data_IF_188357301848
#
_entry.id   IF_188357301848
#
_cell.length_a   1.000
_cell.length_b   1.000
_cell.length_c   1.000
_cell.angle_alpha   90.00
_cell.angle_beta   90.00
_cell.angle_gamma   90.00
#
_symmetry.space_group_name_H-M   'P 1'
#
loop_
_entity.id
_entity.type
_entity.pdbx_description
1 polymer ?
#
# COMPACT_ATOMS: atom_id res chain seq x y z
N UNK A 1 -14.68 8.03 3.82
CA UNK A 1 -15.63 7.65 4.98
C UNK A 1 -16.20 6.74 4.95
N UNK A 2 -15.28 5.28 5.63
CA UNK A 2 -15.83 3.85 5.96
C UNK A 2 -15.81 3.69 6.73
N UNK A 3 -16.45 3.61 8.05
CA UNK A 3 -16.29 3.40 9.11
C UNK A 3 -17.85 2.56 9.49
N UNK A 4 -18.37 1.52 9.23
CA UNK A 4 -19.19 0.26 10.03
C UNK A 4 -18.79 -0.93 9.72
N UNK A 5 -17.99 -1.15 10.52
CA UNK A 5 -17.57 -2.55 11.27
C UNK A 5 -19.62 -2.72 12.01
N UNK A 6 -20.40 -3.84 12.53
CA UNK A 6 -21.19 -4.01 12.63
C UNK A 6 -21.84 -3.28 14.38
N UNK A 7 -21.15 -2.95 14.93
CA UNK A 7 -21.19 -2.30 16.33
C UNK A 7 -21.52 -1.37 16.65
N UNK A 8 -22.43 -0.67 17.43
CA UNK A 8 -22.90 0.41 17.70
C UNK A 8 -21.31 1.10 18.17
N UNK A 9 -20.98 1.97 18.06
CA UNK A 9 -19.59 2.93 18.33
C UNK A 9 -19.63 3.14 20.02
N UNK A 10 -18.55 2.17 20.89
CA UNK A 10 -18.35 2.50 21.95
C UNK A 10 -18.35 3.98 22.75
N UNK A 11 -19.50 3.95 23.71
CA UNK A 11 -19.46 5.75 24.13
C UNK A 11 -18.56 5.81 25.64
N UNK A 12 -17.49 6.67 25.66
CA UNK A 12 -16.42 7.28 26.94
C UNK A 12 -17.01 8.04 27.05
N UNK A 13 -17.11 8.40 28.54
CA UNK A 13 -18.06 9.79 29.00
C UNK A 13 -16.37 10.40 29.66
N UNK A 14 -16.71 11.49 29.37
CA UNK A 14 -15.79 12.28 29.42
C UNK A 14 -15.86 12.70 31.08
N UNK A 15 -14.39 13.26 31.48
CA UNK A 15 -14.39 13.44 33.54
C UNK A 15 -14.93 14.85 33.02
N UNK A 16 -15.83 15.08 34.39
CA UNK A 16 -16.23 16.30 34.42
C UNK A 16 -15.64 17.47 34.73
N UNK A 17 -15.72 18.25 34.41
CA UNK A 17 -15.04 19.70 34.83
C UNK A 17 -14.60 19.88 36.02
N UNK A 18 -13.64 20.52 36.87
CA UNK A 18 -13.63 20.94 38.14
C UNK A 18 -14.54 21.85 38.31
N UNK A 19 -15.43 22.08 39.53
CA UNK A 19 -16.02 22.71 39.87
C UNK A 19 -15.37 24.17 40.63
N UNK A 20 -15.25 25.53 40.06
CA UNK A 20 -14.92 26.44 40.31
C UNK A 20 -14.81 26.00 42.05
N UNK A 21 -14.23 26.83 43.15
CA UNK A 21 -14.45 27.23 44.56
C UNK A 21 -15.59 27.73 44.81
N UNK A 22 -16.31 27.50 45.38
CA UNK A 22 -17.25 29.07 45.65
C UNK A 22 -16.46 30.27 46.23
N UNK A 23 -16.79 31.06 46.36
CA UNK A 23 -16.35 31.86 46.88
C UNK A 23 -15.84 32.10 47.72
N UNK A 24 -15.07 32.68 48.91
CA UNK A 24 -15.20 32.83 50.16
C UNK A 24 -16.16 34.03 50.14
N UNK A 25 -16.93 33.99 51.04
CA UNK A 25 -18.14 34.33 51.44
C UNK A 25 -17.58 35.43 52.82
N UNK A 26 -17.43 36.44 53.03
CA UNK A 26 -16.45 37.54 53.76
C UNK A 26 -17.75 37.42 54.72
N UNK A 27 -17.27 36.61 56.71
CA UNK A 27 -18.75 36.84 57.33
C UNK A 27 -18.38 38.30 57.79
N UNK A 28 -19.08 38.55 57.40
CA UNK A 28 -19.77 40.37 57.52
C UNK A 28 -20.23 40.58 59.11
N UNK A 29 -21.14 39.67 59.41
CA UNK A 29 -21.44 39.80 60.96
C UNK A 29 -20.20 38.85 61.84
N UNK A 30 -19.50 38.06 61.48
CA UNK A 30 -18.83 37.68 62.59
C UNK A 30 -18.07 38.75 62.64
N UNK A 31 -17.21 39.67 61.54
CA UNK A 31 -16.59 40.46 61.74
C UNK A 31 -17.08 42.14 62.89
N UNK A 32 -18.75 42.30 62.59
CA UNK A 32 -19.09 43.58 63.07
C UNK A 32 -19.70 43.07 64.33
N UNK A 33 -19.85 41.96 64.80
CA UNK A 33 -20.66 41.41 65.80
C UNK A 33 -19.63 41.93 67.12
N UNK A 34 -18.61 41.55 67.29
CA UNK A 34 -17.36 41.96 68.32
C UNK A 34 -17.52 43.19 68.65
N UNK A 35 -17.25 43.63 67.48
CA UNK A 35 -16.91 45.38 67.64
C UNK A 35 -18.21 46.18 68.00
N UNK A 36 -19.40 45.52 67.97
CA UNK A 36 -20.73 46.27 68.11
C UNK A 36 -21.15 45.95 69.54
N UNK A 37 -20.83 44.53 70.17
CA UNK A 37 -20.48 44.61 71.42
C UNK A 37 -19.93 45.25 72.21
N UNK A 38 -18.69 45.27 71.53
CA UNK A 38 -17.44 45.96 72.39
C UNK A 38 -18.05 47.32 72.73
N UNK A 39 -18.10 48.25 71.37
CA UNK A 39 -18.53 49.57 72.10
C UNK A 39 -20.18 49.47 72.54
N UNK A 40 -20.84 48.78 72.74
CA UNK A 40 -21.79 48.40 73.85
C UNK A 40 -21.62 48.34 75.68
N UNK A 41 -20.67 47.32 75.41
CA UNK A 41 -19.58 47.31 76.64
C UNK A 41 -19.14 48.80 76.88
N UNK A 42 -18.23 49.09 76.27
CA UNK A 42 -17.53 50.51 76.44
C UNK A 42 -18.70 51.69 77.13
N UNK A 43 -20.05 51.85 76.53
CA UNK A 43 -20.98 52.61 76.67
C UNK A 43 -21.55 52.59 78.08
N UNK A 44 -21.90 51.39 78.66
CA UNK A 44 -22.32 51.10 79.66
C UNK A 44 -21.36 51.25 80.65
N UNK A 45 -19.73 50.63 80.47
CA UNK A 45 -18.92 50.74 81.87
C UNK A 45 -17.68 52.06 81.88
N UNK A 46 -17.90 52.76 80.78
CA UNK A 46 -16.95 53.46 80.53
C UNK A 46 -15.12 53.12 80.63
N UNK A 47 -14.75 51.91 80.51
CA UNK A 47 -13.68 51.42 80.56
C UNK A 47 -13.05 51.06 79.38
N UNK A 48 -12.07 51.81 79.07
CA UNK A 48 -10.93 51.65 77.90
C UNK A 48 -11.03 50.10 77.42
N UNK A 49 -10.95 49.18 78.57
CA UNK A 49 -10.87 47.97 78.12
C UNK A 49 -11.77 47.01 77.13
N UNK A 50 -12.50 47.53 77.68
CA UNK A 50 -13.67 47.19 76.60
C UNK A 50 -13.22 46.97 74.86
N UNK A 51 -12.75 48.38 74.67
CA UNK A 51 -12.76 48.60 73.28
C UNK A 51 -11.37 47.33 72.91
N UNK A 52 -10.38 46.70 73.62
CA UNK A 52 -9.33 45.61 73.62
C UNK A 52 -10.09 44.87 72.25
N UNK A 53 -11.19 44.09 73.20
CA UNK A 53 -12.06 43.08 72.54
C UNK A 53 -12.35 43.69 71.21
N UNK A 54 -12.49 44.90 70.56
CA UNK A 54 -12.93 45.35 69.24
C UNK A 54 -12.02 44.86 68.33
N UNK A 55 -10.54 44.63 68.69
CA UNK A 55 -9.57 44.38 67.87
C UNK A 55 -9.59 42.75 67.43
N UNK A 56 -10.62 42.05 68.32
CA UNK A 56 -10.98 40.57 68.25
C UNK A 56 -11.49 40.17 66.92
N UNK A 57 -12.38 40.80 66.43
CA UNK A 57 -13.63 41.11 65.08
C UNK A 57 -12.55 40.51 64.05
N UNK A 58 -11.71 41.45 63.57
CA UNK A 58 -10.65 42.00 62.95
C UNK A 58 -9.35 40.89 63.01
N UNK A 59 -9.26 40.38 64.00
CA UNK A 59 -8.32 39.20 63.86
C UNK A 59 -9.04 37.82 63.63
N UNK A 60 -9.83 37.49 64.15
CA UNK A 60 -11.15 36.16 63.83
C UNK A 60 -11.15 36.36 61.91
N UNK A 61 -11.67 37.65 61.70
CA UNK A 61 -11.84 37.75 60.20
C UNK A 61 -10.16 37.09 59.19
N UNK A 62 -9.51 38.04 59.62
CA UNK A 62 -8.33 37.33 58.88
C UNK A 62 -7.95 36.43 58.81
N UNK A 63 -7.90 35.34 60.25
CA UNK A 63 -7.67 34.09 60.11
C UNK A 63 -8.72 32.95 59.23
N UNK A 64 -10.17 33.86 59.48
CA UNK A 64 -10.56 32.68 58.64
C UNK A 64 -10.18 32.88 57.13
N UNK A 65 -10.23 34.25 56.65
CA UNK A 65 -10.00 34.34 55.49
C UNK A 65 -8.30 33.57 54.96
N UNK A 66 -7.63 33.69 55.82
CA UNK A 66 -6.20 33.11 55.48
C UNK A 66 -6.54 31.62 55.45
N UNK A 67 -7.22 30.73 56.08
CA UNK A 67 -7.64 29.79 56.37
C UNK A 67 -8.11 29.06 55.54
N UNK A 68 -9.54 30.11 55.05
CA UNK A 68 -10.71 29.37 53.56
C UNK A 68 -9.85 29.52 52.65
N UNK A 69 -8.73 30.59 52.56
CA UNK A 69 -7.43 30.50 51.17
C UNK A 69 -7.20 29.40 50.76
N UNK A 70 -6.08 29.11 52.46
CA UNK A 70 -5.51 27.68 52.24
C UNK A 70 -6.35 26.71 51.79
N UNK A 71 -7.22 26.27 52.43
CA UNK A 71 -8.59 25.54 52.28
C UNK A 71 -8.43 25.24 50.96
N UNK A 72 -9.28 26.45 50.27
CA UNK A 72 -9.63 26.40 48.84
C UNK A 72 -8.63 26.29 48.46
N UNK A 73 -7.59 26.51 48.18
CA UNK A 73 -6.53 26.18 47.06
C UNK A 73 -5.63 24.65 47.35
N UNK A 74 -6.11 24.10 48.75
CA UNK A 74 -5.82 22.71 48.43
C UNK A 74 -6.98 21.39 48.22
N UNK A 75 -8.07 21.82 48.00
CA UNK A 75 -9.13 21.17 47.70
C UNK A 75 -9.23 21.48 46.11
N UNK A 76 -8.75 23.01 45.55
CA UNK A 76 -8.90 22.99 44.37
C UNK A 76 -7.86 22.29 43.20
N UNK A 77 -6.50 21.77 43.95
CA UNK A 77 -5.32 21.29 44.12
C UNK A 77 -5.55 19.43 44.19
N UNK A 78 -6.44 19.12 44.93
CA UNK A 78 -6.86 17.75 44.99
C UNK A 78 -7.95 17.56 43.82
N UNK A 79 -8.62 18.49 43.39
CA UNK A 79 -9.65 18.32 42.31
C UNK A 79 -9.36 18.32 41.21
N UNK A 80 -7.82 19.21 40.85
CA UNK A 80 -7.30 18.96 39.61
C UNK A 80 -6.42 17.95 39.32
N UNK A 81 -5.98 17.54 40.25
CA UNK A 81 -4.98 16.25 40.11
C UNK A 81 -6.17 15.19 40.16
N UNK A 82 -7.13 15.03 40.73
CA UNK A 82 -8.24 14.20 40.44
C UNK A 82 -8.64 14.08 39.01
N UNK A 83 -9.01 15.19 38.34
CA UNK A 83 -9.21 15.68 36.86
C UNK A 83 -8.31 15.25 36.51
N UNK A 84 -7.14 15.15 36.55
CA UNK A 84 -6.03 14.71 35.44
C UNK A 84 -5.69 13.48 35.75
N UNK A 85 -5.91 12.65 36.48
CA UNK A 85 -6.12 11.39 36.80
C UNK A 85 -7.05 10.76 36.09
N UNK A 86 -8.46 10.97 36.03
CA UNK A 86 -9.81 10.85 35.08
C UNK A 86 -9.51 10.93 33.89
N UNK A 87 -8.62 12.43 33.10
CA UNK A 87 -8.29 12.51 32.08
C UNK A 87 -7.41 11.44 31.26
N UNK A 88 -6.06 10.88 32.35
CA UNK A 88 -4.96 9.72 31.82
C UNK A 88 -6.12 8.82 32.06
N UNK A 89 -6.42 8.31 32.44
CA UNK A 89 -7.77 7.08 32.52
C UNK A 89 -8.21 6.86 31.63
N UNK A 90 -9.16 8.29 30.57
CA UNK A 90 -10.08 8.19 29.82
C UNK A 90 -8.95 7.72 28.01
N UNK A 91 -7.76 8.68 28.26
CA UNK A 91 -6.87 8.50 27.19
C UNK A 91 -6.27 6.91 27.30
N UNK A 92 -6.30 6.60 28.19
CA UNK A 92 -5.83 5.08 28.06
C UNK A 92 -6.91 4.43 27.76
N UNK A 93 -8.32 4.51 27.52
CA UNK A 93 -9.31 3.97 27.51
C UNK A 93 -9.63 4.23 25.57
N UNK A 94 -9.35 5.39 25.79
CA UNK A 94 -9.30 5.61 23.96
C UNK A 94 -7.81 5.35 23.26
N UNK A 95 -6.66 4.66 23.87
CA UNK A 95 -5.58 4.20 23.20
C UNK A 95 -5.72 2.89 23.09
N UNK A 96 -6.52 1.93 24.08
CA UNK A 96 -7.33 0.52 23.76
C UNK A 96 -8.12 0.43 22.49
N UNK A 97 -8.97 1.46 22.48
CA UNK A 97 -9.88 1.17 21.34
C UNK A 97 -9.38 1.58 20.28
N UNK A 98 -8.32 2.51 20.17
CA UNK A 98 -7.49 2.84 18.69
C UNK A 98 -6.96 1.84 18.35
N UNK A 99 -6.00 1.07 19.11
CA UNK A 99 -5.63 -0.31 18.86
C UNK A 99 -6.24 -1.35 18.51
N UNK A 100 -7.41 -1.36 18.89
CA UNK A 100 -8.33 -2.50 18.42
C UNK A 100 -9.04 -2.40 16.83
N UNK A 101 -9.46 -0.71 17.41
CA UNK A 101 -9.77 -0.04 15.50
C UNK A 101 -8.85 -1.06 14.49
N UNK A 102 -7.28 -0.15 15.06
CA UNK A 102 -6.64 0.11 13.92
C UNK A 102 -6.39 -1.38 13.44
N UNK A 103 -6.34 -2.79 14.58
CA UNK A 103 -5.98 -4.09 14.26
C UNK A 103 -7.39 -4.56 13.40
N UNK A 104 -8.48 -3.93 13.17
CA UNK A 104 -9.69 -4.37 12.61
C UNK A 104 -9.33 -3.98 11.67
N UNK A 105 -9.13 -3.07 11.22
CA UNK A 105 -8.82 -2.19 9.74
C UNK A 105 -8.08 -2.70 9.34
N UNK A 106 -6.72 -3.55 9.75
CA UNK A 106 -5.52 -3.90 9.28
C UNK A 106 -6.03 -5.20 8.60
N UNK A 107 -7.15 -6.30 9.57
CA UNK A 107 -7.59 -7.35 9.32
C UNK A 107 -8.42 -6.93 8.09
N UNK A 108 -9.09 -5.71 7.87
CA UNK A 108 -9.75 -5.85 6.55
C UNK A 108 -9.06 -5.72 5.38
N UNK A 109 -7.80 -5.29 5.53
CA UNK A 109 -6.90 -4.93 4.47
C UNK A 109 -5.96 -6.10 4.26
N UNK A 110 -5.78 -7.17 5.03
CA UNK A 110 -4.99 -7.94 4.81
C UNK A 110 -5.93 -9.13 4.26
N UNK A 111 -7.24 -9.07 4.72
CA UNK A 111 -8.23 -10.04 3.63
C UNK A 111 -8.65 -10.01 2.16
N UNK A 112 -8.22 -8.28 1.89
CA UNK A 112 -8.09 -7.97 0.39
C UNK A 112 -6.96 -8.20 -0.46
N UNK A 113 -5.65 -8.08 0.14
CA UNK A 113 -4.34 -8.05 -0.47
C UNK A 113 -3.09 -8.30 0.54
N UNK A 114 -3.64 -8.79 1.67
CA UNK A 114 -2.58 -9.05 2.58
C UNK A 114 -1.65 -10.65 2.13
N UNK A 115 -1.02 -10.86 3.35
CA UNK A 115 -0.15 -11.85 2.96
C UNK A 115 -0.67 -13.25 3.83
N UNK A 116 -0.57 -14.55 2.04
CA UNK A 116 -0.87 -15.59 2.88
C UNK A 116 -2.30 -16.20 2.86
N UNK A 117 -2.34 -16.19 4.00
CA UNK A 117 -3.72 -17.23 4.29
C UNK A 117 -5.12 -16.53 4.36
N UNK A 118 -4.96 -15.17 4.26
CA UNK A 118 -6.35 -14.45 3.70
C UNK A 118 -7.00 -14.44 2.19
N UNK A 119 -5.64 -14.34 1.67
CA UNK A 119 -6.02 -14.05 0.31
C UNK A 119 -6.50 -15.58 -0.66
N UNK A 120 -5.78 -16.75 0.63
CA UNK A 120 -6.25 -18.20 0.11
C UNK A 120 -7.49 -18.30 0.48
N UNK A 121 -8.42 -17.53 0.70
CA UNK A 121 -10.11 -17.68 1.49
C UNK A 121 -10.27 -18.69 0.36
N UNK A 122 -11.26 -19.60 0.41
CA UNK A 122 -11.90 -20.31 -0.17
C UNK A 122 -13.36 -19.72 -0.46
N UNK A 123 -13.69 -19.02 0.18
CA UNK A 123 -15.01 -17.85 0.05
C UNK A 123 -14.94 -16.65 -0.36
N UNK A 124 -13.52 -16.56 -0.96
CA UNK A 124 -13.45 -15.33 -1.68
C UNK A 124 -14.50 -15.01 -2.65
N UNK A 125 -14.70 -13.63 -3.05
CA UNK A 125 -16.04 -13.39 -4.22
C UNK A 125 -17.27 -14.27 -4.03
N UNK A 126 -17.96 -14.37 -2.58
CA UNK A 126 -18.91 -14.69 -2.50
C UNK A 126 -19.84 -13.46 -2.13
N UNK A 127 -20.94 -13.48 -2.38
CA UNK A 127 -21.77 -12.04 -2.79
C UNK A 127 -22.17 -11.61 -1.18
N UNK A 128 -21.03 -11.15 -0.59
CA UNK A 128 -21.55 -10.86 0.19
C UNK A 128 -22.25 -9.18 -0.18
N UNK A 129 -23.64 -8.96 0.07
CA UNK A 129 -24.42 -7.59 -0.64
C UNK A 129 -24.14 -6.82 0.51
N UNK A 130 -23.42 -6.94 1.61
CA UNK A 130 -23.91 -6.17 2.75
C UNK A 130 -22.26 -5.39 3.01
N UNK A 131 -21.22 -5.57 2.05
CA UNK A 131 -20.24 -4.90 2.32
C UNK A 131 -19.78 -3.75 1.64
N UNK A 132 -19.60 -2.37 1.28
CA UNK A 132 -19.07 -1.82 0.74
C UNK A 132 -17.37 -2.06 0.35
N UNK A 133 -17.55 -2.50 -1.12
CA UNK A 133 -16.09 -2.32 -1.56
C UNK A 133 -15.03 -1.19 -1.15
N UNK A 134 -13.53 -2.17 -0.59
CA UNK A 134 -13.10 -0.74 -0.14
C UNK A 134 -11.27 -1.47 -0.77
N UNK A 135 -10.39 -0.43 -0.80
CA UNK A 135 -9.08 -0.76 -0.96
C UNK A 135 -8.25 -0.01 -0.23
N UNK A 136 -7.31 -0.43 -0.17
CA UNK A 136 -6.06 0.46 1.10
C UNK A 136 -4.98 1.08 0.15
N UNK A 137 -5.20 2.49 0.17
CA UNK A 137 -3.95 3.17 -0.21
C UNK A 137 -2.65 3.54 0.43
N UNK A 138 -2.81 3.47 1.42
CA UNK A 138 -1.87 3.54 2.49
C UNK A 138 -2.13 3.51 3.66
N UNK A 139 -0.98 4.19 4.37
CA UNK A 139 -1.63 4.46 5.99
C UNK A 139 -1.20 5.90 5.97
N UNK A 140 -2.17 6.28 7.41
CA UNK A 140 -2.17 7.93 7.37
C UNK A 140 -3.03 8.48 8.71
N UNK A 141 -3.90 9.63 8.24
CA UNK A 141 -4.76 9.82 9.65
C UNK A 141 -6.07 10.03 9.42
N UNK A 142 -6.57 8.81 9.84
CA UNK A 142 -8.03 8.30 9.48
C UNK A 142 -9.15 8.75 10.71
N UNK A 143 -10.09 8.88 10.46
CA UNK A 143 -11.43 9.42 11.38
C UNK A 143 -11.71 7.97 12.69
N UNK A 144 -11.55 8.23 13.55
CA UNK A 144 -12.18 6.58 15.01
C UNK A 144 -13.76 7.26 14.62
N UNK A 145 -14.47 5.87 14.86
CA UNK A 145 -15.67 5.27 15.21
C UNK A 145 -15.97 5.79 16.05
N UNK A 146 -14.83 6.24 17.52
CA UNK A 146 -14.93 6.27 18.42
C UNK A 146 -15.92 7.79 19.10
N UNK A 147 -17.13 7.71 19.74
CA UNK A 147 -17.60 8.82 20.34
C UNK A 147 -17.32 9.09 22.09
N UNK A 148 -17.44 10.26 22.15
CA UNK A 148 -16.99 10.89 23.32
C UNK A 148 -18.41 11.31 23.56
N UNK A 149 -19.20 11.48 24.80
CA UNK A 149 -20.25 11.49 25.04
C UNK A 149 -19.71 12.41 26.18
N UNK A 150 -20.18 13.97 26.53
CA UNK A 150 -20.04 14.96 27.46
C UNK A 150 -20.88 14.89 28.85
N UNK A 151 -19.92 14.99 29.85
CA UNK A 151 -20.54 14.69 31.26
C UNK A 151 -21.56 15.52 31.67
N UNK A 152 -21.07 17.27 30.60
CA UNK A 152 -21.78 18.22 31.49
C UNK A 152 -20.85 19.50 30.61
N UNK A 153 -21.86 20.02 29.76
CA UNK A 153 -21.24 21.66 29.36
C UNK A 153 -21.35 22.78 30.24
N UNK A 154 -19.95 22.98 30.55
CA UNK A 154 -19.87 24.66 31.25
C UNK A 154 -19.97 25.98 30.36
N UNK A 155 -20.39 26.83 30.62
CA UNK A 155 -20.22 27.95 29.89
C UNK A 155 -19.03 28.47 29.47
N UNK A 156 -18.03 29.08 30.26
CA UNK A 156 -16.85 29.56 30.08
C UNK A 156 -15.31 28.72 29.86
N UNK A 157 -14.96 29.09 29.02
CA UNK A 157 -13.81 28.24 28.94
C UNK A 157 -12.74 28.60 29.59
N UNK A 158 -11.97 27.68 30.13
CA UNK A 158 -10.85 27.54 31.27
C UNK A 158 -9.87 26.70 30.87
N UNK A 159 -8.92 26.54 31.27
CA UNK A 159 -8.00 25.44 30.91
C UNK A 159 -7.73 23.66 30.76
N UNK A 160 -8.77 23.60 31.82
CA UNK A 160 -9.51 22.24 31.75
C UNK A 160 -10.47 21.76 30.57
N UNK A 161 -10.88 22.87 29.56
CA UNK A 161 -11.65 22.83 28.70
C UNK A 161 -10.76 22.64 27.23
N UNK A 162 -9.26 23.25 27.24
CA UNK A 162 -8.72 23.40 26.51
C UNK A 162 -8.22 21.49 26.64
N UNK A 163 -7.54 21.03 27.46
CA UNK A 163 -7.76 19.54 28.03
C UNK A 163 -8.53 18.84 27.46
N UNK A 164 -9.61 18.95 27.70
CA UNK A 164 -10.85 17.80 27.28
C UNK A 164 -10.73 18.23 25.84
N UNK A 165 -10.79 19.22 24.86
CA UNK A 165 -10.93 19.55 23.77
C UNK A 165 -9.29 18.74 23.06
N UNK A 166 -8.42 18.60 23.70
CA UNK A 166 -7.66 18.59 23.13
C UNK A 166 -7.78 17.00 23.12
N UNK A 167 -8.30 16.18 24.55
CA UNK A 167 -8.47 14.57 23.91
C UNK A 167 -9.77 14.26 23.24
N UNK A 168 -10.52 15.51 23.15
CA UNK A 168 -11.91 15.11 21.64
C UNK A 168 -11.13 15.03 20.47
N UNK A 169 -10.33 15.89 20.10
CA UNK A 169 -9.22 15.85 18.94
C UNK A 169 -8.97 14.28 18.87
N UNK A 170 -8.27 14.54 19.71
CA UNK A 170 -7.01 12.90 19.82
C UNK A 170 -7.80 11.81 19.43
N UNK A 171 -8.99 11.69 20.28
CA UNK A 171 -10.33 10.59 20.48
C UNK A 171 -10.67 10.36 18.81
N UNK A 172 -10.99 11.44 17.84
CA UNK A 172 -11.82 11.55 16.88
C UNK A 172 -10.51 11.19 15.53
N UNK A 173 -9.06 11.19 16.21
CA UNK A 173 -8.12 10.97 15.16
C UNK A 173 -7.26 9.44 15.13
N UNK A 174 -7.43 9.12 14.18
CA UNK A 174 -7.08 7.21 14.48
C UNK A 174 -5.89 7.49 13.31
N UNK A 175 -4.46 7.48 14.46
CA UNK A 175 -3.33 7.61 13.31
C UNK A 175 -2.63 6.35 12.89
N UNK A 176 -1.79 6.38 12.18
CA UNK A 176 -0.88 4.83 11.56
C UNK A 176 -1.95 3.78 11.14
N UNK A 177 -3.13 4.48 11.20
CA UNK A 177 -4.47 3.48 10.43
C UNK A 177 -4.45 3.57 8.81
N UNK A 178 -5.04 2.35 8.49
CA UNK A 178 -4.88 2.28 6.41
C UNK A 178 -6.23 3.23 6.29
N UNK A 179 -5.72 3.94 4.98
CA UNK A 179 -6.92 5.01 4.55
C UNK A 179 -7.32 3.97 3.35
N UNK A 180 -8.66 3.79 3.99
CA UNK A 180 -9.49 3.00 3.19
C UNK A 180 -10.47 3.65 1.92
N UNK A 181 -10.53 3.29 0.28
CA UNK A 181 -11.35 4.27 -0.67
C UNK A 181 -12.16 3.18 -1.42
N UNK A 182 -13.21 3.87 -1.96
CA UNK A 182 -14.09 3.18 -2.98
C UNK A 182 -12.76 3.16 -4.03
N UNK A 183 -12.66 1.90 -4.92
CA UNK A 183 -11.91 1.51 -5.68
C UNK A 183 -13.03 1.92 -6.92
N UNK A 184 -14.63 1.84 -7.02
CA UNK A 184 -15.16 3.02 -8.31
C UNK A 184 -14.88 3.65 -8.50
N UNK A 185 -14.57 4.62 -7.61
CA UNK A 185 -14.04 6.18 -7.58
C UNK A 185 -12.76 6.65 -8.60
N UNK A 186 -12.19 5.73 -9.23
CA UNK A 186 -11.02 5.21 -9.73
C UNK A 186 -9.47 5.95 -9.14
N UNK A 187 -8.83 5.42 -9.54
CA UNK A 187 -7.47 5.84 -8.31
C UNK A 187 -6.35 6.29 -9.16
N UNK A 188 -6.00 7.14 -8.91
CA UNK A 188 -4.06 7.79 -9.69
C UNK A 188 -3.74 7.62 -8.87
N UNK A 189 -1.64 6.88 -9.17
CA UNK A 189 -0.98 7.41 -8.29
C UNK A 189 0.01 8.09 -9.69
N UNK A 190 0.62 9.43 -9.04
CA UNK A 190 1.16 10.05 -9.19
C UNK A 190 2.90 9.96 -8.51
N UNK A 191 3.91 10.14 -9.78
CA UNK A 191 5.51 10.10 -8.69
C UNK A 191 6.69 9.60 -9.69
N UNK A 192 7.40 9.57 -9.27
CA UNK A 192 8.82 8.50 -10.18
C UNK A 192 8.32 7.69 -10.67
N UNK A 193 8.17 7.18 -11.65
CA UNK A 193 7.87 6.18 -12.66
C UNK A 193 7.72 4.45 -11.67
N UNK A 194 8.88 3.65 -11.22
CA UNK A 194 9.04 2.68 -10.57
C UNK A 194 8.59 3.14 -9.14
N UNK A 195 8.36 3.79 -8.47
CA UNK A 195 7.92 3.39 -7.14
C UNK A 195 6.26 3.98 -7.30
N UNK A 196 5.62 5.01 -8.41
CA UNK A 196 4.54 4.79 -8.67
C UNK A 196 3.61 3.59 -9.30
N UNK A 197 4.53 3.17 -9.62
CA UNK A 197 4.07 1.80 -10.21
C UNK A 197 4.49 0.57 -9.44
N UNK A 198 5.05 0.69 -8.26
CA UNK A 198 5.12 -0.03 -6.91
C UNK A 198 3.90 0.12 -6.26
N UNK A 199 3.48 1.62 -6.16
CA UNK A 199 2.16 1.43 -5.48
C UNK A 199 0.91 1.34 -5.82
N UNK A 200 0.63 1.15 -6.95
CA UNK A 200 -0.34 0.76 -8.10
C UNK A 200 -0.40 -0.31 -7.76
N UNK A 201 0.80 -1.22 -7.66
CA UNK A 201 0.91 -2.60 -7.52
C UNK A 201 0.20 -2.87 -6.53
N UNK A 202 0.59 -2.28 -5.62
CA UNK A 202 -0.12 -3.03 -3.95
C UNK A 202 -1.96 -2.56 -4.15
N UNK A 203 -2.15 -1.63 -4.81
CA UNK A 203 -3.58 -1.27 -5.16
C UNK A 203 -4.24 -2.37 -6.43
N UNK A 204 -3.78 -3.00 -7.07
CA UNK A 204 -4.38 -3.34 -8.14
C UNK A 204 -4.66 -4.91 -7.64
N UNK A 205 -3.85 -5.28 -6.76
CA UNK A 205 -3.41 -7.15 -6.28
C UNK A 205 -4.85 -6.79 -5.50
N UNK A 206 -5.29 -5.84 -4.39
CA UNK A 206 -6.42 -5.30 -3.82
C UNK A 206 -7.66 -5.73 -4.43
N UNK A 207 -7.31 -4.96 -5.40
CA UNK A 207 -8.82 -4.65 -6.68
C UNK A 207 -9.16 -6.04 -7.19
N UNK A 208 -7.92 -6.95 -7.19
CA UNK A 208 -7.83 -8.04 -8.06
C UNK A 208 -8.60 -9.26 -6.97
N UNK A 209 -8.62 -8.94 -5.73
CA UNK A 209 -8.68 -9.99 -4.48
C UNK A 209 -10.56 -9.10 -4.32
N UNK A 210 -10.95 -8.27 -4.16
CA UNK A 210 -11.99 -7.75 -4.63
C UNK A 210 -13.22 -7.98 -5.59
N UNK A 211 -12.99 -8.19 -6.78
CA UNK A 211 -13.82 -7.90 -7.88
C UNK A 211 -13.65 -9.61 -8.28
N UNK A 212 -14.64 -9.83 -8.37
CA UNK A 212 -14.74 -11.02 -8.90
C UNK A 212 -14.46 -11.78 -10.53
N UNK A 213 -13.83 -12.64 -10.32
CA UNK A 213 -13.39 -12.87 -12.13
C UNK A 213 -14.36 -13.27 -13.01
N UNK A 214 -15.53 -13.90 -12.59
CA UNK A 214 -16.48 -14.09 -13.42
C UNK A 214 -17.51 -12.68 -13.60
N UNK A 215 -17.39 -12.04 -13.04
CA UNK A 215 -18.55 -10.99 -13.31
C UNK A 215 -17.41 -9.55 -13.95
N UNK A 216 -15.84 -9.33 -13.71
CA UNK A 216 -15.29 -8.56 -13.96
C UNK A 216 -14.21 -9.01 -15.19
N UNK A 217 -13.69 -8.34 -16.38
CA UNK A 217 -12.56 -8.22 -17.14
C UNK A 217 -11.89 -7.21 -16.59
N UNK A 218 -10.62 -7.75 -17.05
CA UNK A 218 -9.48 -6.88 -17.04
C UNK A 218 -9.03 -6.33 -18.27
N UNK A 219 -8.85 -5.21 -18.78
CA UNK A 219 -8.21 -4.36 -19.78
C UNK A 219 -6.98 -3.79 -19.69
N UNK A 220 -5.70 -4.22 -20.26
CA UNK A 220 -4.57 -3.79 -20.15
C UNK A 220 -4.03 -2.60 -21.00
N UNK A 221 -3.28 -1.33 -20.32
CA UNK A 221 -2.81 -0.76 -21.05
C UNK A 221 -1.13 -1.16 -21.74
N UNK A 222 -1.14 -1.19 -23.20
CA UNK A 222 -0.02 -1.64 -23.92
C UNK A 222 1.43 -1.25 -22.90
N UNK A 223 2.75 -2.41 -23.19
CA UNK A 223 3.67 -2.32 -22.33
C UNK A 223 3.55 -3.54 -21.57
N UNK A 224 5.27 -3.30 -20.82
CA UNK A 224 5.08 -4.96 -19.73
C UNK A 224 5.36 -4.19 -18.17
N UNK A 225 5.01 -3.20 -18.18
CA UNK A 225 4.99 -3.13 -16.81
C UNK A 225 3.85 -3.50 -15.74
N UNK A 226 2.88 -3.86 -16.81
CA UNK A 226 1.22 -4.78 -15.75
C UNK A 226 1.21 -5.79 -16.25
N UNK A 227 2.33 -6.93 -17.63
CA UNK A 227 2.14 -8.00 -17.68
C UNK A 227 1.83 -9.29 -17.03
N UNK A 228 2.36 -9.04 -15.39
CA UNK A 228 2.10 -9.75 -14.48
C UNK A 228 0.57 -9.75 -13.51
N UNK A 229 -0.33 -8.80 -14.02
CA UNK A 229 -1.60 -9.04 -14.16
C UNK A 229 -2.42 -10.26 -14.89
N UNK A 230 -1.38 -11.05 -16.46
CA UNK A 230 -1.96 -11.69 -17.07
C UNK A 230 -1.97 -13.13 -16.43
N UNK A 231 -1.56 -12.96 -14.91
CA UNK A 231 -1.65 -13.76 -13.94
C UNK A 231 -2.44 -14.45 -13.13
N UNK A 232 -3.64 -13.24 -13.10
CA UNK A 232 -4.84 -13.58 -12.28
C UNK A 232 -5.68 -13.67 -13.09
N UNK A 233 -7.03 -14.64 -12.23
CA UNK A 233 -8.16 -15.24 -12.40
C UNK A 233 -8.83 -14.47 -13.79
N UNK A 234 -9.22 -13.27 -13.64
CA UNK A 234 -9.65 -12.61 -14.58
C UNK A 234 -9.48 -12.92 -16.33
N UNK A 235 -10.68 -12.40 -17.16
CA UNK A 235 -10.63 -12.45 -18.32
C UNK A 235 -9.42 -11.37 -18.42
N UNK A 236 -8.36 -11.13 -19.53
CA UNK A 236 -7.97 -9.98 -19.79
C UNK A 236 -7.73 -9.81 -21.20
N UNK A 237 -8.86 -8.76 -21.33
CA UNK A 237 -8.78 -8.27 -22.87
C UNK A 237 -7.48 -6.68 -23.04
N UNK A 238 -7.18 -6.85 -24.22
CA UNK A 238 -5.91 -5.87 -24.67
C UNK A 238 -7.03 -4.42 -25.05
N UNK A 239 -6.55 -3.27 -24.27
CA UNK A 239 -6.77 -1.97 -24.37
C UNK A 239 -5.90 -1.20 -25.51
N UNK A 240 -5.84 -0.99 -26.52
CA UNK A 240 -5.18 -0.46 -27.22
C UNK A 240 -4.91 1.24 -27.22
N UNK A 241 -6.18 1.61 -26.99
CA UNK A 241 -6.58 3.05 -26.28
C UNK A 241 -5.95 3.71 -24.95
N UNK A 242 -5.82 2.44 -24.43
CA UNK A 242 -5.77 2.76 -22.86
C UNK A 242 -4.42 3.50 -22.66
N UNK A 243 -4.70 5.09 -22.14
CA UNK A 243 -3.88 5.85 -21.76
C UNK A 243 -3.23 5.59 -20.41
N UNK A 244 -2.25 4.49 -20.44
CA UNK A 244 -1.29 4.09 -19.26
C UNK A 244 -1.75 3.82 -17.82
N UNK A 245 -3.98 3.47 -18.04
CA UNK A 245 -4.67 2.88 -16.77
C UNK A 245 -4.98 1.81 -17.41
N UNK A 246 -4.82 0.54 -15.98
CA UNK A 246 -5.33 -0.40 -16.13
C UNK A 246 -7.12 -0.36 -15.70
N UNK A 247 -7.68 -1.15 -16.61
CA UNK A 247 -9.62 -1.09 -16.34
C UNK A 247 -10.31 -2.94 -15.55
N UNK A 248 -10.71 -2.61 -14.71
CA UNK A 248 -11.89 -3.54 -14.65
C UNK A 248 -13.23 -3.41 -15.09
N UNK A 249 -14.05 -4.09 -15.85
CA UNK A 249 -15.23 -3.68 -16.49
C UNK A 249 -16.29 -5.04 -16.13
N UNK A 250 -17.32 -4.50 -16.01
CA UNK A 250 -18.11 -5.38 -15.63
C UNK A 250 -19.69 -4.50 -16.59
N UNK A 251 -20.91 -5.36 -16.79
CA UNK A 251 -21.65 -4.88 -17.21
C UNK A 251 -22.44 -3.58 -16.97
N UNK A 252 -21.82 -3.17 -15.08
CA UNK A 252 -22.75 -1.82 -14.62
C UNK A 252 -21.75 -0.99 -14.00
N UNK A 253 -20.25 -1.28 -13.81
CA UNK A 253 -19.38 -1.10 -13.22
C UNK A 253 -17.88 -1.19 -13.56
N UNK A 254 -17.38 0.39 -13.60
CA UNK A 254 -15.66 0.03 -14.06
C UNK A 254 -15.25 0.78 -12.52
N UNK A 255 -13.50 0.53 -12.12
CA UNK A 255 -12.57 0.75 -11.66
C UNK A 255 -11.58 0.77 -12.19
N UNK A 256 -11.00 2.02 -12.71
CA UNK A 256 -9.32 2.16 -12.77
C UNK A 256 -8.86 2.31 -12.03
N UNK A 257 -7.00 2.11 -12.18
CA UNK A 257 -5.52 2.56 -11.80
C UNK A 257 -4.87 2.68 -12.54
N UNK A 258 -4.78 4.01 -12.72
CA UNK A 258 -3.68 4.80 -13.04
C UNK A 258 -2.48 5.31 -12.95
N UNK A 259 -1.32 5.39 -13.66
CA UNK A 259 0.00 5.49 -12.51
C UNK A 259 0.60 6.79 -14.00
N UNK A 260 0.45 7.87 -13.57
CA UNK A 260 1.55 9.17 -14.58
C UNK A 260 2.78 9.94 -13.37
N UNK A 261 3.52 10.54 -14.39
CA UNK A 261 4.38 11.42 -13.69
C UNK A 261 3.92 12.65 -12.61
N UNK A 262 2.30 13.11 -12.84
CA UNK A 262 2.27 14.30 -12.37
C UNK A 262 0.82 13.69 -12.29
N UNK A 263 -0.04 14.47 -11.18
CA UNK A 263 -1.49 14.51 -11.21
C UNK A 263 -2.13 15.06 -12.40
N UNK A 264 -1.56 16.06 -13.08
CA UNK A 264 -2.45 16.49 -14.36
C UNK A 264 -2.47 15.63 -15.48
N UNK A 265 -2.07 14.55 -15.47
CA UNK A 265 -1.62 13.63 -16.55
C UNK A 265 -2.11 12.38 -16.77
N UNK A 266 -2.84 12.23 -15.20
CA UNK A 266 -4.23 11.49 -14.78
C UNK A 266 -5.13 11.44 -15.71
N UNK A 267 -5.96 10.18 -15.80
CA UNK A 267 -7.39 10.24 -16.53
C UNK A 267 -8.07 10.65 -15.46
N UNK A 268 -9.46 11.44 -16.06
CA UNK A 268 -10.55 12.19 -15.63
C UNK A 268 -10.87 11.40 -14.70
N UNK A 269 -11.57 10.01 -15.18
CA UNK A 269 -11.96 8.68 -13.60
C UNK A 269 -11.07 9.19 -12.76
N UNK A 270 -10.28 9.05 -12.96
CA UNK A 270 -9.54 8.89 -11.33
C UNK A 270 -9.60 9.81 -10.15
N UNK A 271 -10.84 9.91 -9.35
CA UNK A 271 -11.40 10.93 -8.42
C UNK A 271 -10.14 11.18 -7.18
N UNK A 272 -9.61 9.58 -7.00
CA UNK A 272 -8.77 9.34 -5.98
C UNK A 272 -7.59 9.70 -6.13
N UNK A 273 -6.49 10.91 -6.01
CA UNK A 273 -5.31 10.58 -6.65
C UNK A 273 -4.20 10.68 -5.37
N UNK A 274 -3.39 10.33 -5.42
CA UNK A 274 -2.25 8.97 -4.60
C UNK A 274 -0.89 10.12 -5.56
N UNK A 275 -0.06 10.98 -4.86
CA UNK A 275 1.41 11.32 -4.98
C UNK A 275 2.41 10.57 -4.07
N UNK A 276 3.32 9.87 -4.50
CA UNK A 276 4.23 8.96 -3.91
C UNK A 276 5.43 9.85 -4.64
N UNK A 277 6.52 9.74 -3.17
CA UNK A 277 7.75 10.89 -3.30
C UNK A 277 8.56 9.43 -2.89
N UNK A 278 9.82 9.79 -2.80
CA UNK A 278 11.08 8.98 -2.48
C UNK A 278 10.64 8.72 -1.28
N UNK A 279 11.34 7.50 -0.80
CA UNK A 279 10.64 6.88 0.01
C UNK A 279 9.60 5.90 0.01
N UNK A 280 8.96 5.76 1.50
CA UNK A 280 7.48 5.61 1.57
C UNK A 280 6.52 7.11 2.00
N UNK A 281 7.19 7.95 1.73
CA UNK A 281 6.34 9.43 2.09
C UNK A 281 5.48 9.32 1.04
N UNK A 282 3.97 9.44 0.86
CA UNK A 282 2.57 9.61 0.44
C UNK A 282 1.77 10.94 0.71
N UNK A 283 1.19 11.58 -0.38
CA UNK A 283 0.24 12.59 -0.04
C UNK A 283 -1.02 11.83 -0.85
N UNK A 284 -2.23 12.46 -0.02
CA UNK A 284 -3.45 12.34 -0.63
C UNK A 284 -3.41 13.92 -1.23
N UNK A 285 -3.62 13.93 -2.63
CA UNK A 285 -4.17 15.40 -3.40
C UNK A 285 -5.36 15.35 -3.68
N UNK A 286 -6.35 14.37 -3.42
CA UNK A 286 -7.61 14.34 -4.13
C UNK A 286 -8.02 13.07 -3.54
N UNK A 287 -9.55 13.29 -2.86
CA UNK A 287 -10.58 11.98 -2.78
C UNK A 287 -11.64 12.83 -1.87
N UNK A 288 -12.74 12.16 -3.01
CA UNK A 288 -13.68 12.73 -2.66
C UNK A 288 -14.26 12.27 -0.77
N UNK A 289 -15.11 13.00 -0.25
CA UNK A 289 -15.10 12.66 1.08
C UNK A 289 -14.08 12.96 2.31
N UNK A 290 -12.91 13.13 1.93
CA UNK A 290 -11.46 13.11 2.69
C UNK A 290 -10.88 14.21 2.57
N UNK A 291 -10.11 14.44 3.86
CA UNK A 291 -9.49 15.64 3.89
C UNK A 291 -8.26 15.53 2.95
N UNK A 292 -7.71 15.70 2.03
CA UNK A 292 -6.41 16.19 1.54
C UNK A 292 -4.96 16.32 2.29
N UNK A 293 -4.03 15.36 2.35
CA UNK A 293 -2.83 15.42 2.90
C UNK A 293 -2.83 14.30 4.21
N UNK A 294 -3.84 13.47 4.50
CA UNK A 294 -3.87 12.66 5.78
C UNK A 294 -3.26 11.66 5.54
N UNK A 295 -2.37 10.84 4.09
CA UNK A 295 -1.71 9.68 4.17
C UNK A 295 -0.68 10.56 4.30
N UNK A 296 0.30 9.34 5.44
CA UNK A 296 1.45 9.37 5.88
C UNK A 296 2.86 8.81 5.20
N UNK A 297 2.14 7.72 4.73
CA UNK A 297 3.02 6.95 3.58
C UNK A 297 2.06 5.52 2.71
N UNK A 298 2.42 5.42 1.38
CA UNK A 298 2.12 4.30 0.51
C UNK A 298 2.59 2.91 0.95
N UNK A 299 2.39 2.10 0.81
CA UNK A 299 2.61 0.57 0.79
C UNK A 299 2.72 0.34 -0.91
N UNK A 300 3.83 -0.39 -1.03
CA UNK A 300 4.58 -0.84 -2.09
C UNK A 300 4.70 -2.45 -2.29
N UNK A 301 4.20 -3.13 -3.49
CA UNK A 301 4.57 -4.06 -3.82
C UNK A 301 5.70 -4.57 -5.09
N UNK A 302 6.27 -5.50 -4.76
CA UNK A 302 7.42 -5.63 -6.07
C UNK A 302 6.74 -6.98 -6.81
N UNK A 303 7.45 -7.02 -7.90
CA UNK A 303 6.58 -7.67 -9.16
C UNK A 303 6.90 -9.23 -8.62
N UNK A 304 7.62 -9.76 -8.17
CA UNK A 304 7.45 -10.76 -7.33
C UNK A 304 6.46 -11.44 -6.61
N UNK A 305 6.11 -10.33 -5.82
CA UNK A 305 5.36 -10.36 -4.50
C UNK A 305 4.26 -10.41 -5.21
N UNK A 306 3.63 -9.52 -5.91
CA UNK A 306 2.37 -9.60 -6.92
C UNK A 306 2.37 -10.82 -7.59
N UNK A 307 3.21 -11.25 -8.43
CA UNK A 307 3.05 -12.52 -9.06
C UNK A 307 2.53 -13.68 -7.90
N UNK A 308 2.86 -13.77 -6.93
CA UNK A 308 2.94 -14.99 -6.01
C UNK A 308 1.74 -14.54 -5.57
N UNK A 309 0.99 -13.37 -4.83
CA UNK A 309 -0.70 -13.13 -4.76
C UNK A 309 -1.28 -13.09 -5.96
N UNK A 310 -1.06 -13.10 -6.79
CA UNK A 310 -1.98 -13.34 -8.55
C UNK A 310 -1.96 -14.83 -8.74
N UNK A 311 -0.57 -15.64 -8.41
CA UNK A 311 -1.35 -17.18 -8.34
C UNK A 311 -1.86 -17.43 -7.49
N UNK A 312 -1.76 -17.27 -6.10
CA UNK A 312 -2.55 -17.50 -4.66
C UNK A 312 -4.34 -17.43 -5.33
N UNK A 313 -4.35 -15.88 -6.05
CA UNK A 313 -5.80 -15.97 -6.44
C UNK A 313 -6.44 -16.79 -7.62
N UNK A 314 -5.47 -17.33 -8.19
CA UNK A 314 -5.88 -18.23 -9.55
C UNK A 314 -6.03 -19.30 -9.15
N UNK A 315 -5.40 -20.32 -8.12
CA UNK A 315 -5.74 -21.27 -7.56
C UNK A 315 -6.94 -21.18 -6.89
N UNK A 316 -7.13 -19.81 -5.88
CA UNK A 316 -8.54 -19.88 -5.58
C UNK A 316 -9.63 -19.96 -6.88
N UNK A 317 -9.80 -18.99 -7.69
CA UNK A 317 -10.36 -19.20 -8.52
C UNK A 317 -10.64 -20.67 -9.29
N UNK A 318 -9.51 -21.36 -9.68
CA UNK A 318 -9.60 -22.32 -9.93
C UNK A 318 -10.29 -23.59 -9.60
N UNK A 319 -9.96 -24.20 -7.91
CA UNK A 319 -10.52 -24.36 -7.25
C UNK A 319 -12.06 -24.33 -7.12
N UNK A 320 -12.88 -22.98 -7.29
CA UNK A 320 -13.95 -22.90 -7.25
C UNK A 320 -14.68 -23.32 -8.85
N UNK A 321 -13.77 -23.13 -9.68
CA UNK A 321 -14.35 -23.43 -11.10
C UNK A 321 -14.27 -22.01 -11.60
N UNK A 322 -14.28 -20.53 -11.22
CA UNK A 322 -14.34 -19.38 -11.48
C UNK A 322 -13.33 -18.96 -12.34
N UNK A 323 -12.70 -19.74 -13.28
CA UNK A 323 -11.88 -19.58 -14.00
C UNK A 323 -12.63 -19.52 -15.62
N UNK A 324 -12.71 -18.24 -16.31
CA UNK A 324 -13.05 -17.97 -17.37
C UNK A 324 -12.31 -19.14 -17.90
N UNK A 325 -12.77 -20.05 -19.24
CA UNK A 325 -12.14 -20.98 -19.90
C UNK A 325 -10.97 -19.95 -20.46
N UNK A 326 -9.74 -19.67 -20.15
CA UNK A 326 -8.65 -19.45 -20.89
C UNK A 326 -9.12 -20.31 -22.01
N UNK A 327 -9.01 -19.46 -23.40
CA UNK A 327 -8.99 -20.17 -24.42
C UNK A 327 -7.84 -21.15 -24.36
N UNK A 328 -7.71 -22.42 -23.99
CA UNK A 328 -6.87 -22.80 -23.59
C UNK A 328 -6.20 -23.27 -25.13
N UNK A 329 -4.12 -22.59 -24.65
CA UNK A 329 -3.64 -22.77 -25.56
C UNK A 329 -4.24 -24.77 -26.41
N UNK A 330 -4.19 -24.69 -27.33
CA UNK A 330 -4.92 -26.16 -27.95
C UNK A 330 -3.24 -27.05 -27.62
N UNK A 331 -4.16 -27.88 -26.89
CA UNK A 331 -3.34 -29.07 -26.30
C UNK A 331 -2.04 -29.60 -27.34
N UNK A 332 -2.43 -29.49 -28.34
CA UNK A 332 -1.29 -30.63 -29.84
C UNK A 332 -0.85 -29.04 -30.70
N UNK A 333 -0.02 -27.58 -30.48
CA UNK A 333 0.44 -27.22 -30.95
C UNK A 333 1.75 -27.42 -31.43
N UNK A 334 1.51 -28.30 -32.87
CA UNK A 334 2.88 -28.15 -33.83
C UNK A 334 3.41 -26.75 -33.37
N UNK A 335 4.92 -27.03 -33.58
CA UNK A 335 5.80 -25.90 -33.88
C UNK A 335 5.73 -24.75 -34.75
N UNK A 336 5.08 -25.47 -35.87
CA UNK A 336 4.55 -24.74 -37.27
C UNK A 336 3.24 -23.71 -37.12
N UNK A 337 2.42 -24.24 -35.95
CA UNK A 337 1.24 -23.02 -35.76
C UNK A 337 1.71 -22.07 -35.06
N UNK A 338 2.95 -21.73 -34.30
CA UNK A 338 3.72 -21.00 -33.83
C UNK A 338 3.48 -19.38 -35.09
N UNK A 339 3.52 -18.22 -34.87
CA UNK A 339 3.19 -17.18 -35.66
C UNK A 339 4.57 -17.36 -36.31
N UNK A 340 5.46 -17.03 -37.45
CA UNK A 340 6.88 -17.36 -37.99
C UNK A 340 7.06 -15.93 -37.23
N UNK A 341 8.26 -15.43 -36.27
CA UNK A 341 8.68 -14.26 -36.47
C UNK A 341 9.31 -13.54 -37.51
N UNK A 342 9.03 -12.48 -37.80
CA UNK A 342 9.48 -11.51 -39.12
C UNK A 342 10.66 -11.94 -39.39
N UNK A 343 10.67 -12.29 -40.78
CA UNK A 343 11.82 -13.34 -41.02
C UNK A 343 12.71 -11.95 -41.35
N UNK A 344 13.68 -11.37 -40.89
CA UNK A 344 14.27 -10.26 -41.10
C UNK A 344 15.84 -10.49 -40.81
N UNK A 345 16.86 -10.06 -41.63
CA UNK A 345 18.18 -9.97 -41.07
C UNK A 345 18.34 -8.92 -40.28
N UNK A 346 17.28 -8.39 -39.98
CA UNK A 346 17.23 -7.19 -38.80
C UNK A 346 18.61 -7.51 -37.27
N UNK A 347 19.46 -7.18 -37.49
CA UNK A 347 20.32 -7.72 -36.40
C UNK A 347 20.22 -6.93 -35.16
N UNK A 348 18.96 -5.56 -35.13
CA UNK A 348 18.68 -4.94 -33.80
C UNK A 348 17.57 -5.67 -33.14
N UNK A 349 17.04 -6.76 -33.52
CA UNK A 349 15.94 -7.63 -33.06
C UNK A 349 16.03 -9.28 -33.17
N UNK A 350 16.17 -9.89 -31.79
CA UNK A 350 16.16 -11.14 -31.65
C UNK A 350 14.82 -11.65 -31.11
N UNK A 351 13.89 -11.02 -31.46
CA UNK A 351 12.24 -11.46 -31.69
C UNK A 351 11.80 -12.71 -31.85
N UNK A 352 11.40 -13.74 -31.16
CA UNK A 352 10.98 -14.86 -31.79
C UNK A 352 9.52 -14.99 -30.87
N UNK A 353 9.22 -15.99 -31.42
CA UNK A 353 7.43 -16.45 -30.62
C UNK A 353 8.32 -18.40 -30.76
N UNK A 354 8.13 -18.78 -29.24
CA UNK A 354 8.53 -19.96 -29.17
C UNK A 354 7.16 -20.89 -28.25
N UNK A 355 6.21 -19.98 -27.38
CA UNK A 355 5.90 -20.62 -26.74
C UNK A 355 4.25 -19.92 -26.75
N UNK A 356 2.79 -20.10 -26.37
CA UNK A 356 1.65 -19.89 -25.82
C UNK A 356 1.60 -19.60 -24.39
N UNK A 357 0.92 -18.10 -24.33
CA UNK A 357 0.45 -17.53 -23.37
C UNK A 357 -0.96 -17.52 -23.30
N UNK A 358 -1.84 -18.86 -22.62
CA UNK A 358 -3.47 -18.73 -22.88
C UNK A 358 -3.82 -18.88 -24.71
N UNK A 359 -4.52 -18.06 -25.41
CA UNK A 359 -4.61 -17.71 -26.78
C UNK A 359 -3.91 -17.23 -27.46
N UNK A 360 -2.37 -16.22 -26.71
CA UNK A 360 -2.01 -15.46 -27.48
C UNK A 360 -0.18 -16.10 -27.68
N UNK A 361 0.79 -15.75 -28.84
CA UNK A 361 1.78 -16.05 -29.03
C UNK A 361 2.99 -15.62 -27.82
N UNK A 362 3.54 -15.85 -27.16
CA UNK A 362 4.86 -15.84 -26.24
C UNK A 362 6.01 -15.77 -27.23
N UNK A 363 6.68 -14.41 -27.48
CA UNK A 363 7.89 -14.00 -27.61
C UNK A 363 8.58 -13.19 -27.22
N UNK A 364 10.34 -13.41 -27.00
CA UNK A 364 10.68 -12.65 -26.16
C UNK A 364 11.95 -12.11 -27.13
N UNK A 365 11.98 -10.97 -27.49
CA UNK A 365 13.41 -10.27 -27.71
C UNK A 365 14.64 -10.33 -26.59
N UNK A 366 15.65 -11.20 -26.66
CA UNK A 366 16.88 -11.21 -26.47
C UNK A 366 17.84 -10.14 -26.45
N UNK A 367 17.50 -8.89 -27.72
CA UNK A 367 18.12 -7.61 -27.81
C UNK A 367 17.57 -6.60 -26.46
N UNK A 368 16.24 -6.88 -26.59
CA UNK A 368 15.21 -5.39 -26.31
C UNK A 368 14.77 -5.90 -24.79
N UNK A 369 14.96 -7.27 -24.33
CA UNK A 369 14.59 -7.50 -22.68
C UNK A 369 16.01 -8.01 -21.93
N UNK A 370 17.07 -8.01 -22.86
CA UNK A 370 18.37 -7.87 -22.03
C UNK A 370 19.12 -9.24 -22.64
N UNK A 371 20.07 -9.25 -22.66
CA UNK A 371 21.28 -10.28 -23.94
C UNK A 371 21.28 -11.74 -22.64
N UNK A 372 20.45 -12.19 -21.49
CA UNK A 372 21.25 -13.34 -20.88
C UNK A 372 19.47 -13.68 -20.50
N UNK A 373 19.16 -14.97 -20.26
CA UNK A 373 17.64 -15.66 -19.79
C UNK A 373 18.26 -17.08 -18.94
N UNK A 374 17.84 -17.13 -18.11
CA UNK A 374 17.43 -18.36 -17.20
C UNK A 374 16.36 -18.87 -17.28
N UNK A 375 16.53 -20.38 -17.64
CA UNK A 375 15.39 -21.34 -17.37
C UNK A 375 15.65 -22.04 -16.18
N UNK A 376 14.54 -21.62 -15.35
CA UNK A 376 14.26 -22.57 -14.03
C UNK A 376 13.35 -23.71 -14.21
N UNK A 377 14.01 -24.78 -12.93
CA UNK A 377 12.30 -25.98 -13.56
C UNK A 377 12.97 -27.10 -12.67
N UNK A 378 11.87 -28.35 -12.70
CA UNK A 378 12.45 -29.12 -11.22
C UNK A 378 12.97 -30.69 -12.93
N UNK A 379 13.79 -31.26 -12.68
CA UNK A 379 14.14 -32.56 -13.64
C UNK A 379 13.07 -32.89 -14.18
N UNK A 380 12.62 -33.41 -15.56
CA UNK A 380 11.21 -33.57 -16.52
C UNK A 380 10.61 -32.45 -16.71
N UNK A 381 10.59 -31.15 -16.01
CA UNK A 381 9.94 -30.28 -16.47
C UNK A 381 9.44 -29.88 -17.64
N UNK A 382 10.19 -30.46 -19.02
CA UNK A 382 10.59 -29.79 -20.13
C UNK A 382 11.66 -28.77 -20.40
N UNK A 383 12.50 -28.35 -19.47
CA UNK A 383 13.30 -27.37 -19.86
C UNK A 383 14.51 -27.49 -20.62
N UNK A 384 14.83 -28.46 -21.42
CA UNK A 384 15.68 -28.54 -22.80
C UNK A 384 14.28 -28.33 -23.57
N UNK A 385 13.51 -29.17 -23.83
CA UNK A 385 12.26 -29.08 -25.10
C UNK A 385 11.88 -27.46 -25.32
N UNK A 386 12.52 -26.78 -24.21
CA UNK A 386 11.74 -25.14 -24.69
C UNK A 386 13.39 -24.70 -24.95
N UNK A 387 14.17 -24.72 -24.67
CA UNK A 387 15.65 -24.51 -24.92
C UNK A 387 15.63 -24.60 -26.50
N UNK A 388 15.09 -25.52 -26.47
CA UNK A 388 15.32 -26.78 -28.57
C UNK A 388 14.13 -25.60 -29.15
N UNK A 389 13.10 -25.82 -28.47
CA UNK A 389 11.89 -25.04 -29.21
C UNK A 389 12.25 -23.81 -29.63
N UNK A 390 12.97 -23.04 -28.01
CA UNK A 390 13.41 -21.32 -29.16
C UNK A 390 14.35 -21.51 -29.66
N UNK A 391 15.63 -22.17 -29.72
CA UNK A 391 16.65 -22.28 -30.73
C UNK A 391 16.49 -22.35 -32.22
N UNK A 392 15.08 -23.46 -32.54
CA UNK A 392 14.37 -23.72 -33.70
C UNK A 392 13.38 -22.36 -34.11
N UNK A 393 13.12 -21.50 -33.05
CA UNK A 393 12.17 -20.39 -32.99
C UNK A 393 13.24 -19.51 -34.40
N UNK A 394 14.15 -19.33 -33.10
CA UNK A 394 15.06 -18.50 -33.80
C UNK A 394 16.06 -19.02 -35.28
N UNK A 395 16.03 -20.09 -35.27
CA UNK A 395 16.71 -20.44 -36.53
C UNK A 395 15.92 -20.41 -37.66
N UNK A 396 14.76 -20.80 -37.64
CA UNK A 396 13.55 -20.51 -38.80
C UNK A 396 13.31 -19.17 -39.13
N UNK A 397 13.48 -17.87 -38.19
CA UNK A 397 13.22 -16.45 -38.57
C UNK A 397 14.18 -16.22 -38.94
N UNK A 398 15.63 -16.94 -39.00
CA UNK A 398 16.91 -15.93 -39.07
C UNK A 398 17.76 -16.54 -39.97
N UNK A 399 19.12 -16.32 -40.81
CA UNK A 399 19.87 -16.82 -41.50
C UNK A 399 21.05 -17.22 -40.67
N UNK A 400 21.71 -17.92 -41.32
CA UNK A 400 22.83 -18.53 -40.22
C UNK A 400 24.18 -17.26 -40.17
N UNK A 401 23.80 -16.30 -41.19
CA UNK A 401 24.82 -15.49 -41.34
C UNK A 401 24.08 -14.53 -39.71
N UNK A 402 23.13 -14.22 -39.68
CA UNK A 402 22.08 -13.36 -38.69
C UNK A 402 22.21 -13.97 -37.03
N UNK A 403 22.41 -15.15 -37.40
CA UNK A 403 22.36 -15.71 -35.41
C UNK A 403 22.90 -17.53 -36.04
N UNK A 404 24.31 -17.47 -34.92
CA UNK A 404 24.50 -18.80 -34.54
C UNK A 404 24.81 -19.02 -33.36
N UNK A 405 24.62 -20.45 -33.30
CA UNK A 405 24.17 -20.90 -31.91
C UNK A 405 25.96 -22.16 -31.13
N UNK A 406 26.24 -21.99 -30.17
CA UNK A 406 27.18 -22.59 -29.50
C UNK A 406 26.49 -23.34 -28.55
N UNK A 407 25.94 -24.81 -28.82
CA UNK A 407 25.52 -25.70 -27.56
C UNK A 407 26.44 -26.34 -27.04
N UNK A 408 25.87 -26.08 -25.58
CA UNK A 408 26.90 -26.86 -24.14
C UNK A 408 25.98 -27.40 -23.29
N UNK A 409 26.22 -28.91 -23.61
CA UNK A 409 25.37 -29.86 -22.63
C UNK A 409 26.56 -30.66 -21.86
N UNK A 410 26.67 -30.43 -20.89
CA UNK A 410 27.68 -31.23 -20.24
C UNK A 410 26.53 -32.44 -19.45
N UNK A 411 25.78 -33.18 -19.81
CA UNK A 411 25.14 -34.28 -19.64
C UNK A 411 25.24 -35.21 -21.01
N UNK A 412 25.82 -35.30 -21.44
CA UNK A 412 26.15 -36.20 -22.85
C UNK A 412 25.53 -35.76 -24.33
N UNK A 413 25.16 -34.82 -23.88
CA UNK A 413 24.62 -34.12 -25.69
C UNK A 413 22.69 -34.23 -25.76
N UNK A 414 22.74 -35.28 -25.16
CA UNK A 414 21.17 -36.09 -25.28
C UNK A 414 20.15 -34.81 -25.54
N UNK A 415 20.50 -33.45 -24.96
CA UNK A 415 19.60 -32.44 -25.35
C UNK A 415 19.23 -31.73 -26.56
N UNK A 416 20.41 -32.00 -27.13
CA UNK A 416 20.48 -31.06 -28.43
C UNK A 416 20.85 -31.65 -29.44
N UNK A 417 21.04 -32.94 -29.58
CA UNK A 417 21.26 -33.66 -30.18
C UNK A 417 20.58 -33.45 -31.90
N UNK A 418 19.17 -33.57 -31.49
CA UNK A 418 17.98 -33.56 -32.38
C UNK A 418 18.43 -32.16 -33.52
N UNK A 419 18.79 -31.18 -33.01
CA UNK A 419 19.44 -29.60 -33.41
C UNK A 419 20.81 -29.36 -34.02
N UNK A 420 21.64 -30.58 -33.34
CA UNK A 420 22.85 -30.42 -33.90
C UNK A 420 23.09 -29.97 -35.57
N UNK A 421 22.66 -30.55 -36.39
CA UNK A 421 23.04 -30.85 -37.74
C UNK A 421 21.99 -29.51 -38.21
N UNK A 422 21.45 -28.01 -37.40
CA UNK A 422 20.98 -27.06 -38.23
C UNK A 422 21.94 -26.11 -38.50
N UNK A 423 22.32 -25.80 -39.66
CA UNK A 423 23.72 -24.49 -40.15
C UNK A 423 23.66 -23.84 -39.57
N UNK A 424 22.84 -23.39 -38.25
CA UNK A 424 23.19 -22.14 -37.72
C UNK A 424 24.04 -22.54 -35.70
N UNK A 425 23.95 -24.13 -35.90
CA UNK A 425 24.93 -24.73 -35.27
C UNK A 425 26.23 -24.62 -35.16
N UNK A 426 27.05 -23.95 -34.74
CA UNK A 426 28.75 -23.75 -34.74
C UNK A 426 29.95 -25.06 -33.96
N UNK A 427 28.73 -25.24 -32.93
CA UNK A 427 29.58 -26.12 -32.01
C UNK A 427 28.74 -26.67 -31.30
N UNK A 428 28.78 -28.23 -31.00
CA UNK A 428 28.63 -28.41 -29.82
C UNK A 428 29.30 -29.37 -28.84
N UNK A 429 29.17 -28.81 -27.35
CA UNK A 429 30.26 -29.25 -26.30
C UNK A 429 29.58 -30.26 -25.41
N UNK A 430 29.95 -31.32 -25.44
CA UNK A 430 28.80 -32.57 -24.99
C UNK A 430 29.22 -33.05 -23.37
N UNK A 431 31.02 -33.21 -23.29
CA UNK A 431 31.81 -33.81 -22.82
C UNK A 431 32.48 -33.06 -21.85
N UNK A 432 32.68 -33.45 -20.06
CA UNK A 432 33.04 -32.84 -19.18
C UNK A 432 34.79 -32.72 -19.07
N UNK A 433 35.44 -33.40 -20.15
CA UNK A 433 36.51 -33.10 -21.01
C UNK A 433 37.22 -31.62 -20.41
N UNK A 434 37.54 -31.40 -19.38
CA UNK A 434 37.89 -29.76 -18.86
C UNK A 434 38.78 -29.05 -20.19
N UNK A 435 39.48 -30.00 -21.08
CA UNK A 435 40.41 -29.52 -21.88
C UNK A 435 39.61 -28.68 -22.76
N UNK A 436 38.70 -29.21 -23.40
CA UNK A 436 37.31 -29.41 -24.15
C UNK A 436 36.78 -27.91 -23.83
N UNK A 437 36.09 -27.86 -22.80
CA UNK A 437 35.42 -27.14 -22.29
C UNK A 437 36.21 -25.47 -22.25
N UNK A 438 37.90 -25.63 -21.83
CA UNK A 438 38.41 -24.53 -21.62
C UNK A 438 38.93 -24.11 -22.78
N UNK A 439 39.27 -24.86 -24.10
CA UNK A 439 39.15 -24.53 -25.28
C UNK A 439 37.84 -23.39 -26.08
N UNK A 440 36.83 -24.11 -25.79
CA UNK A 440 35.93 -23.36 -26.12
C UNK A 440 35.77 -21.75 -25.32
N UNK A 441 35.75 -21.45 -23.93
CA UNK A 441 35.70 -21.06 -23.19
C UNK A 441 36.66 -19.83 -23.87
N UNK A 442 37.57 -20.15 -24.03
CA UNK A 442 39.18 -19.28 -24.60
C UNK A 442 38.73 -19.20 -25.92
N UNK A 443 38.22 -19.48 -26.71
CA UNK A 443 37.61 -19.38 -27.75
C UNK A 443 36.76 -18.70 -28.39
N UNK A 444 35.33 -18.97 -27.87
CA UNK A 444 34.83 -17.71 -27.42
C UNK A 444 35.07 -16.46 -26.98
N UNK A 445 35.92 -16.00 -25.61
CA UNK A 445 36.77 -15.33 -25.43
C UNK A 445 37.40 -14.51 -26.09
N UNK A 446 38.25 -14.88 -27.34
CA UNK A 446 38.99 -14.30 -28.67
C UNK A 446 38.01 -13.90 -29.66
N UNK A 447 36.88 -14.52 -30.01
CA UNK A 447 35.83 -13.92 -30.93
C UNK A 447 35.04 -12.63 -30.53
N UNK A 448 34.80 -12.55 -28.96
CA UNK A 448 34.16 -11.80 -28.53
C UNK A 448 34.86 -10.40 -28.50
N UNK A 449 36.72 -10.23 -28.19
CA UNK A 449 37.72 -9.29 -28.44
C UNK A 449 37.79 -9.27 -30.54
N UNK A 450 37.34 -10.04 -30.98
CA UNK A 450 37.75 -9.99 -32.07
C UNK A 450 36.28 -9.12 -32.75
N UNK A 451 34.93 -9.19 -32.72
CA UNK A 451 33.98 -8.47 -32.33
C UNK A 451 34.02 -7.16 -31.93
N UNK A 452 34.78 -6.77 -30.67
CA UNK A 452 35.07 -6.21 -29.93
C UNK A 452 35.96 -4.54 -30.86
N UNK A 453 36.81 -5.43 -31.24
CA UNK A 453 37.72 -4.92 -32.26
C UNK A 453 37.25 -4.23 -33.35
N UNK A 454 36.49 -5.04 -34.20
CA UNK A 454 35.52 -5.02 -35.30
C UNK A 454 34.62 -3.60 -35.10
N UNK A 455 33.76 -3.89 -34.40
CA UNK A 455 32.77 -2.73 -34.31
C UNK A 455 33.74 -1.34 -33.76
N UNK A 456 34.65 -1.25 -33.30
CA UNK A 456 35.46 0.09 -32.80
C UNK A 456 36.18 0.55 -34.02
N UNK A 457 36.84 -0.15 -34.88
CA UNK A 457 36.97 0.25 -36.24
C UNK A 457 36.16 0.43 -37.38
N UNK A 458 34.76 0.51 -37.31
CA UNK A 458 33.63 0.84 -37.41
C UNK A 458 33.65 1.74 -36.99
N UNK A 459 33.26 2.10 -35.73
CA UNK A 459 33.11 3.26 -35.44
C UNK A 459 31.74 3.14 -34.48
N UNK A 460 31.15 2.09 -34.56
CA UNK A 460 29.39 1.66 -33.72
C UNK A 460 30.03 1.05 -32.08
N UNK A 461 29.03 0.52 -31.81
CA UNK A 461 28.79 0.57 -30.25
C UNK A 461 28.29 -0.84 -30.55
N UNK A 462 27.34 -1.10 -31.49
CA UNK A 462 26.54 -2.48 -31.07
C UNK A 462 26.57 -3.06 -32.81
N UNK A 463 26.00 -4.17 -32.92
CA UNK A 463 26.06 -4.91 -34.08
C UNK A 463 24.97 -4.59 -34.35
N UNK A 464 23.87 -4.29 -34.15
CA UNK A 464 22.62 -3.78 -34.70
C UNK A 464 23.30 -2.36 -35.58
N UNK A 465 23.88 -1.40 -34.94
CA UNK A 465 24.61 -0.25 -35.73
C UNK A 465 24.96 -0.53 -37.19
N UNK A 466 25.60 -1.50 -37.49
CA UNK A 466 26.31 -1.75 -38.66
C UNK A 466 26.01 -1.77 -39.42
N UNK A 467 26.07 -1.19 -41.13
CA UNK A 467 25.63 -1.32 -42.37
C UNK A 467 25.26 -2.55 -42.82
N UNK A 468 24.12 -2.69 -43.35
CA UNK A 468 24.07 -4.53 -43.55
C UNK A 468 24.94 -4.77 -45.26
N UNK A 469 25.91 -3.69 -45.55
CA UNK A 469 26.40 -3.68 -46.74
C UNK A 469 27.89 -4.02 -46.47
N UNK A 470 28.18 -4.34 -44.88
CA UNK A 470 29.86 -4.62 -44.65
C UNK A 470 29.84 -6.32 -43.98
#
# INVERSE_FOLDING_TARGET
VFNRVNQDPPRIVLPRHPEPAPPNAVPVFATLAPVAVSVAIWAVTGSPFALAFAVLGPVIALASLTDGKLHGRRRARRERRRFRRELAATRQLVDEYHERERADLVAVVDRLGGTGDALGDPERWRDDAASTPVVSIGLGLAHSALRLDDASRVPEPDEADAELDGLRRYAAELRNAPILVDPFLGIGVCGPGPIAEAAAREILVQVAGLLSPLEFSLALPPGDAWCWLRSLPHRVESDPAGHGAVRWSSQSATVVVAVATTAGALPADCRVVLEVGSGSAARLVSCPGADPGRLTAAVFSSVPFALERAAVLSAVAEARGMRHAREAAPADLGFWALPPGTATDDRSSLDCCFAWSGSEPFAVDLVAHGPHAIVGGTTGSGKSELLVSWILAMAASRTPTAVNFLLVDFKGGASFAAIAGLAHVVGLVTDLDEAVARRAILSLAAEIRYRERFLASAGVRAIGELAVDR
#
